data_IF_754443928615
#
_entry.id   IF_754443928615
#
_cell.length_a   1.000
_cell.length_b   1.000
_cell.length_c   1.000
_cell.angle_alpha   90.00
_cell.angle_beta   90.00
_cell.angle_gamma   90.00
#
_symmetry.space_group_name_H-M   'P 1'
#
loop_
_entity.id
_entity.type
_entity.pdbx_description
1 polymer ?
#
# COMPACT_ATOMS: atom_id res chain seq x y z
N UNK A 1 29.85 13.31 7.98
CA UNK A 1 29.03 12.46 8.79
C UNK A 1 27.44 13.23 9.25
N UNK A 2 26.26 12.85 8.37
CA UNK A 2 25.06 13.58 8.30
C UNK A 2 25.12 13.50 9.86
N UNK A 3 24.42 14.98 10.34
CA UNK A 3 23.85 15.26 11.66
C UNK A 3 22.36 14.88 11.99
N UNK A 4 22.62 13.50 12.80
CA UNK A 4 21.28 12.97 12.98
C UNK A 4 20.67 14.59 13.96
N UNK A 5 20.02 14.54 13.63
CA UNK A 5 18.86 16.12 14.78
C UNK A 5 18.06 15.30 15.33
N UNK A 6 18.28 15.27 16.55
CA UNK A 6 17.73 14.03 17.93
C UNK A 6 16.54 14.37 17.31
N UNK A 7 15.32 14.94 16.70
CA UNK A 7 13.92 15.44 16.72
C UNK A 7 12.96 14.94 15.95
N UNK A 8 13.41 13.81 15.33
CA UNK A 8 12.47 13.77 13.94
C UNK A 8 11.47 12.30 14.09
N UNK A 9 11.91 12.19 15.55
CA UNK A 9 10.66 10.64 15.72
C UNK A 9 9.34 10.79 15.84
N UNK A 10 8.78 12.24 16.26
CA UNK A 10 7.18 11.97 15.86
C UNK A 10 6.36 11.58 15.18
N UNK A 11 6.62 12.56 14.05
CA UNK A 11 6.19 12.34 12.67
C UNK A 11 5.99 10.75 12.06
N UNK A 12 7.65 10.62 11.97
CA UNK A 12 7.26 9.04 11.44
C UNK A 12 7.03 8.35 12.39
N UNK A 13 6.57 8.05 13.68
CA UNK A 13 5.58 6.88 14.19
C UNK A 13 4.30 7.14 13.85
N UNK A 14 3.88 8.39 13.87
CA UNK A 14 2.38 8.40 13.41
C UNK A 14 2.17 8.15 12.36
N UNK A 15 3.21 8.46 11.06
CA UNK A 15 3.01 7.65 9.67
C UNK A 15 3.24 6.47 9.80
N UNK A 16 3.91 5.51 10.37
CA UNK A 16 3.88 4.35 10.90
C UNK A 16 2.55 3.52 11.10
N UNK A 17 1.95 4.17 12.30
CA UNK A 17 0.97 3.77 12.91
C UNK A 17 -0.49 4.11 11.69
N UNK A 18 -0.18 5.24 11.06
CA UNK A 18 -1.59 5.39 10.12
C UNK A 18 -1.39 4.81 8.90
N UNK A 19 -0.37 3.89 8.70
CA UNK A 19 0.37 2.90 7.76
C UNK A 19 -0.33 1.62 7.92
N UNK A 20 -0.39 1.63 9.37
CA UNK A 20 -0.17 -0.16 9.72
C UNK A 20 -1.85 -0.25 9.69
N UNK A 21 -2.70 1.54 10.26
CA UNK A 21 -4.13 1.35 10.16
C UNK A 21 -4.72 1.22 8.76
N UNK A 22 -4.41 1.35 7.72
CA UNK A 22 -4.99 1.35 6.35
C UNK A 22 -4.63 0.08 5.64
N UNK A 23 -3.22 -0.79 6.61
CA UNK A 23 -3.34 -1.95 6.21
C UNK A 23 -4.23 -2.84 6.65
N UNK A 24 -5.21 -2.57 8.32
CA UNK A 24 -6.33 -3.08 8.88
C UNK A 24 -7.55 -2.71 8.14
N UNK A 25 -7.41 -1.46 7.52
CA UNK A 25 -8.12 -0.94 6.31
C UNK A 25 -8.68 -1.94 5.17
N UNK A 26 -7.13 -2.06 5.14
CA UNK A 26 -7.44 -2.98 3.45
C UNK A 26 -7.96 -4.76 3.96
N UNK A 27 -7.85 -5.08 4.84
CA UNK A 27 -7.99 -6.35 5.36
C UNK A 27 -9.52 -6.50 5.50
N UNK A 28 -10.26 -4.95 5.96
CA UNK A 28 -11.88 -5.03 6.40
C UNK A 28 -12.63 -5.06 5.06
N UNK A 29 -14.08 -5.32 5.46
CA UNK A 29 -14.70 -5.41 4.12
C UNK A 29 -14.86 -3.92 3.03
N UNK A 30 -14.64 -4.20 1.72
CA UNK A 30 -14.60 -3.17 0.89
C UNK A 30 -16.14 -3.44 -0.31
N UNK A 31 -16.15 -4.53 -0.04
CA UNK A 31 -17.83 -4.45 -0.17
C UNK A 31 -18.75 -4.91 0.94
N UNK A 32 -20.06 -4.97 1.21
CA UNK A 32 -20.98 -5.62 1.51
C UNK A 32 -22.07 -5.94 1.27
N UNK A 33 -22.66 -7.13 1.26
CA UNK A 33 -23.97 -7.37 0.40
C UNK A 33 -25.23 -7.57 1.85
N UNK A 34 -26.70 -6.86 1.66
CA UNK A 34 -27.43 -6.94 2.42
C UNK A 34 -27.91 -8.58 2.84
N UNK A 35 -28.12 -9.75 2.11
CA UNK A 35 -28.87 -10.23 2.29
C UNK A 35 -28.01 -11.83 2.76
N UNK A 36 -26.67 -11.47 2.52
CA UNK A 36 -25.52 -13.14 2.49
C UNK A 36 -24.36 -12.12 3.05
N UNK A 37 -23.42 -13.17 4.06
CA UNK A 37 -22.30 -13.03 4.58
C UNK A 37 -21.20 -13.02 3.75
N UNK A 38 -21.35 -12.10 2.46
CA UNK A 38 -20.37 -12.19 1.54
C UNK A 38 -19.76 -10.88 1.81
N UNK A 39 -18.92 -10.67 2.36
CA UNK A 39 -17.78 -9.32 3.04
C UNK A 39 -16.18 -9.35 2.75
N UNK A 40 -16.09 -8.81 1.04
CA UNK A 40 -14.49 -9.33 0.89
C UNK A 40 -14.05 -8.41 1.39
N UNK A 41 -13.01 -8.57 1.67
CA UNK A 41 -11.80 -7.74 1.74
C UNK A 41 -11.50 -7.15 0.49
N UNK A 42 -10.02 -6.39 0.31
CA UNK A 42 -10.23 -6.25 -0.87
C UNK A 42 -8.71 -7.02 -1.41
N UNK A 43 -8.22 -8.14 -0.92
CA UNK A 43 -7.41 -9.60 -1.24
C UNK A 43 -8.56 -10.55 -1.92
N UNK A 44 -9.29 -10.65 -0.90
CA UNK A 44 -10.33 -11.08 -0.98
C UNK A 44 -11.48 -11.16 -2.17
N UNK A 45 -11.43 -10.39 -2.40
CA UNK A 45 -11.97 -9.43 -3.77
C UNK A 45 -11.63 -9.66 -5.22
N UNK A 46 -10.04 -9.60 -4.76
CA UNK A 46 -9.08 -9.84 -5.72
C UNK A 46 -9.33 -11.26 -6.48
N UNK A 47 -8.95 -11.96 -5.74
CA UNK A 47 -9.07 -13.38 -5.79
C UNK A 47 -10.63 -13.94 -6.74
N UNK A 48 -11.98 -13.46 -6.19
CA UNK A 48 -13.09 -13.43 -6.37
C UNK A 48 -13.36 -13.24 -7.82
N UNK A 49 -12.94 -11.59 -7.70
CA UNK A 49 -12.55 -11.07 -9.64
C UNK A 49 -12.01 -11.87 -10.89
N UNK A 50 -10.79 -12.33 -10.31
CA UNK A 50 -10.19 -13.24 -11.04
C UNK A 50 -10.58 -14.62 -11.55
N UNK A 51 -11.62 -15.43 -10.93
CA UNK A 51 -12.60 -16.21 -11.09
C UNK A 51 -13.23 -16.16 -12.71
N UNK A 52 -13.87 -14.44 -12.72
CA UNK A 52 -14.66 -14.20 -13.71
C UNK A 52 -13.73 -14.51 -15.40
N UNK A 53 -14.25 -14.84 -15.96
CA UNK A 53 -13.58 -14.96 -17.73
C UNK A 53 -13.42 -13.66 -18.23
N UNK A 54 -14.05 -13.01 -18.04
CA UNK A 54 -14.05 -11.51 -18.30
C UNK A 54 -12.35 -10.50 -18.00
N UNK A 55 -12.18 -10.90 -16.61
CA UNK A 55 -11.39 -9.95 -16.25
C UNK A 55 -10.06 -11.31 -16.47
N UNK A 56 -10.25 -12.34 -16.32
CA UNK A 56 -8.64 -13.51 -17.67
C UNK A 56 -8.78 -12.94 -18.50
N UNK A 57 -9.64 -12.00 -19.71
CA UNK A 57 -9.32 -12.05 -20.84
C UNK A 57 -9.00 -10.23 -20.53
N UNK A 58 -8.71 -9.36 -19.53
CA UNK A 58 -8.33 -8.51 -19.70
C UNK A 58 -6.80 -7.97 -20.31
N UNK A 59 -6.78 -6.91 -21.11
CA UNK A 59 -5.36 -6.79 -21.61
C UNK A 59 -5.03 -5.54 -21.22
N UNK A 60 -4.39 -5.14 -19.93
CA UNK A 60 -3.53 -6.49 -19.46
C UNK A 60 -4.10 -7.22 -18.81
N UNK A 61 -3.82 -8.78 -18.57
CA UNK A 61 -4.74 -9.81 -18.23
C UNK A 61 -4.45 -9.78 -16.74
N UNK A 62 -5.90 -10.08 -15.95
CA UNK A 62 -6.16 -9.42 -14.45
C UNK A 62 -5.78 -8.45 -14.25
N UNK A 63 -6.20 -7.22 -15.14
CA UNK A 63 -5.66 -5.93 -14.45
C UNK A 63 -6.33 -5.82 -12.91
N UNK A 64 -7.90 -5.92 -13.65
CA UNK A 64 -8.36 -5.60 -11.97
C UNK A 64 -7.78 -6.34 -10.58
N UNK A 65 -7.90 -7.18 -10.81
CA UNK A 65 -6.93 -8.37 -10.19
C UNK A 65 -5.50 -7.26 -9.50
N UNK A 66 -4.87 -6.84 -10.41
CA UNK A 66 -3.65 -6.31 -10.06
C UNK A 66 -3.66 -5.25 -9.35
N UNK A 67 -5.03 -4.39 -9.94
CA UNK A 67 -5.27 -2.69 -9.09
C UNK A 67 -6.07 -3.38 -7.71
N UNK A 68 -6.52 -4.13 -7.42
CA UNK A 68 -6.69 -4.19 -6.09
C UNK A 68 -5.54 -4.69 -5.04
N UNK A 69 -4.25 -6.13 -5.48
CA UNK A 69 -3.50 -6.28 -4.46
C UNK A 69 -2.16 -5.14 -4.81
N UNK A 70 -2.23 -4.46 -5.73
CA UNK A 70 -0.60 -3.30 -5.31
C UNK A 70 -0.59 -2.41 -3.94
N UNK A 71 -1.56 -2.00 -3.88
CA UNK A 71 -1.84 -1.33 -2.35
C UNK A 71 -1.29 -1.85 -1.25
N UNK A 72 -0.86 -3.13 -0.97
CA UNK A 72 0.08 -3.56 -0.15
C UNK A 72 1.19 -3.83 0.00
N UNK A 73 1.99 -3.70 -1.95
CA UNK A 73 3.41 -3.14 -2.10
C UNK A 73 3.35 -1.66 -1.70
N UNK A 74 2.66 -0.96 -2.15
CA UNK A 74 3.04 0.65 -1.81
C UNK A 74 2.98 0.93 -0.57
N UNK A 75 1.82 0.24 0.54
CA UNK A 75 2.20 0.08 1.90
C UNK A 75 3.73 -0.06 2.75
N UNK A 76 4.21 -1.58 1.61
CA UNK A 76 5.31 -1.96 2.18
C UNK A 76 6.21 -0.92 1.77
N UNK A 77 6.22 -0.08 0.50
CA UNK A 77 6.86 1.51 0.16
C UNK A 77 6.83 2.26 1.16
N UNK A 78 5.78 2.84 1.18
CA UNK A 78 5.59 3.66 2.60
C UNK A 78 6.18 3.52 3.95
N UNK A 79 5.92 2.15 4.44
CA UNK A 79 6.61 1.74 5.64
C UNK A 79 8.27 1.88 6.03
N UNK A 80 8.79 1.15 4.58
CA UNK A 80 10.02 0.82 4.06
C UNK A 80 11.06 2.13 4.73
N UNK A 81 10.38 3.09 3.30
CA UNK A 81 10.73 5.05 3.49
C UNK A 81 10.85 5.65 5.05
N UNK A 82 9.65 5.38 6.01
CA UNK A 82 9.36 5.99 7.05
C UNK A 82 10.04 5.47 7.82
N UNK A 83 10.39 3.81 7.84
CA UNK A 83 11.53 3.19 8.77
C UNK A 83 13.00 3.27 8.79
N UNK A 84 13.38 3.62 7.89
CA UNK A 84 14.83 4.28 7.62
C UNK A 84 14.96 5.76 8.34
N UNK A 85 13.83 6.44 8.32
CA UNK A 85 14.41 7.78 8.69
C UNK A 85 14.07 7.45 10.18
N UNK A 86 13.97 6.50 11.35
CA UNK A 86 14.29 6.57 12.40
C UNK A 86 15.35 6.14 13.00
N UNK A 87 15.69 6.87 14.19
CA UNK A 87 16.92 7.15 14.77
C UNK A 87 17.47 5.59 15.18
N UNK A 88 16.86 4.86 15.67
CA UNK A 88 17.35 4.11 16.46
C UNK A 88 17.20 2.70 15.32
N UNK A 89 18.20 1.96 14.58
CA UNK A 89 18.32 0.38 13.88
C UNK A 89 17.53 -0.49 14.33
N UNK A 90 16.99 -0.81 15.16
CA UNK A 90 16.71 -1.80 16.02
C UNK A 90 15.12 -1.50 15.51
N UNK A 91 14.19 -0.65 15.53
CA UNK A 91 13.42 0.00 14.88
C UNK A 91 12.94 0.03 13.62
N UNK A 92 14.23 0.53 13.17
CA UNK A 92 14.24 0.15 11.62
C UNK A 92 13.96 -1.05 10.71
N UNK A 93 14.85 -2.26 11.65
CA UNK A 93 14.66 -3.69 11.02
C UNK A 93 12.99 -4.21 11.40
N UNK A 94 12.73 -3.67 12.84
CA UNK A 94 11.42 -4.16 13.08
C UNK A 94 10.07 -3.94 12.17
N UNK A 95 10.39 -2.42 11.53
CA UNK A 95 9.34 -2.00 10.37
C UNK A 95 9.59 -2.78 9.27
N UNK A 96 10.70 -2.73 8.93
CA UNK A 96 11.14 -3.06 7.82
C UNK A 96 10.45 -5.22 7.40
N UNK A 97 10.97 -5.70 8.81
CA UNK A 97 9.91 -7.13 8.83
C UNK A 97 8.96 -6.77 8.77
N UNK A 98 7.59 -6.22 9.14
CA UNK A 98 6.56 -5.50 9.71
C UNK A 98 6.12 -5.62 7.37
N UNK A 99 6.98 -4.68 6.94
CA UNK A 99 7.14 -4.11 5.78
C UNK A 99 6.95 -5.68 4.85
N UNK A 100 7.97 -6.63 4.74
CA UNK A 100 8.12 -7.58 4.37
C UNK A 100 6.99 -8.62 4.67
N UNK A 101 6.28 -8.77 5.78
CA UNK A 101 5.34 -9.65 6.08
C UNK A 101 4.34 -9.00 5.29
N UNK A 102 3.98 -8.19 5.21
CA UNK A 102 2.95 -7.50 4.27
C UNK A 102 3.05 -7.52 2.70
N UNK A 103 4.03 -7.63 2.47
CA UNK A 103 4.13 -7.83 1.25
C UNK A 103 4.17 -9.61 0.71
N UNK A 104 5.36 -9.99 1.69
CA UNK A 104 4.71 -12.10 1.81
C UNK A 104 3.64 -12.23 2.09
N UNK A 105 2.56 -11.42 2.45
CA UNK A 105 1.10 -12.31 2.18
C UNK A 105 0.63 -11.85 0.49
N UNK A 106 1.16 -11.57 -0.92
CA UNK A 106 0.85 -12.28 -1.77
C UNK A 106 1.58 -13.55 -2.60
N UNK A 107 2.27 -14.00 -1.47
CA UNK A 107 3.26 -15.38 -1.98
C UNK A 107 2.17 -16.15 -2.38
N UNK A 108 2.38 -16.91 -3.36
CA UNK A 108 1.70 -18.11 -3.99
C UNK A 108 1.47 -18.98 -2.80
N UNK A 109 0.67 -20.09 -2.93
CA UNK A 109 0.43 -21.20 -2.30
C UNK A 109 1.61 -22.66 -2.48
N UNK A 110 2.05 -22.79 -1.84
CA UNK A 110 3.58 -23.93 -1.91
C UNK A 110 3.52 -24.92 -3.24
N UNK A 111 2.41 -25.38 -3.24
CA UNK A 111 1.94 -26.16 -5.08
C UNK A 111 2.30 -25.71 -6.03
N UNK A 112 2.34 -24.40 -6.36
CA UNK A 112 2.55 -23.45 -7.35
C UNK A 112 3.94 -22.97 -7.69
N UNK A 113 4.67 -23.93 -6.83
CA UNK A 113 6.17 -23.14 -7.61
C UNK A 113 6.65 -24.38 -8.58
N UNK A 114 7.21 -24.31 -9.30
CA UNK A 114 8.44 -22.86 -9.97
C UNK A 114 7.21 -22.18 -10.66
N UNK A 115 6.26 -21.36 -10.25
CA UNK A 115 4.89 -20.61 -11.22
C UNK A 115 4.88 -20.84 -12.55
N UNK A 116 4.99 -22.72 -12.72
CA UNK A 116 5.07 -23.14 -14.51
C UNK A 116 3.83 -23.74 -14.66
N UNK A 117 2.95 -24.45 -13.54
CA UNK A 117 1.80 -25.01 -13.37
C UNK A 117 0.57 -24.91 -13.20
N UNK A 118 0.64 -23.79 -12.03
CA UNK A 118 0.05 -22.54 -11.61
C UNK A 118 -1.42 -22.03 -12.14
N UNK A 119 -2.84 -21.13 -12.02
CA UNK A 119 -3.32 -20.62 -12.56
C UNK A 119 -2.32 -18.98 -13.01
N UNK A 120 -3.34 -18.65 -13.90
CA UNK A 120 -2.42 -17.24 -14.53
C UNK A 120 -2.49 -16.46 -13.24
N UNK A 121 -3.26 -16.45 -11.62
CA UNK A 121 -3.55 -15.89 -11.19
C UNK A 121 -2.62 -15.95 -10.27
N UNK A 122 -2.17 -17.30 -9.64
CA UNK A 122 -1.05 -17.63 -8.91
C UNK A 122 0.20 -17.42 -9.69
N UNK A 123 0.31 -16.95 -10.99
CA UNK A 123 1.56 -16.39 -11.38
C UNK A 123 1.64 -14.88 -11.68
N UNK A 124 0.57 -14.17 -11.54
CA UNK A 124 0.56 -12.99 -11.05
C UNK A 124 1.00 -12.52 -9.66
N UNK A 125 0.10 -13.46 -8.21
CA UNK A 125 1.11 -13.38 -6.86
C UNK A 125 1.86 -13.39 -6.94
N UNK A 126 3.01 -14.51 -7.48
CA UNK A 126 4.51 -14.46 -7.30
C UNK A 126 4.96 -13.76 -8.17
N UNK A 127 4.59 -12.64 -9.44
CA UNK A 127 5.24 -11.73 -9.52
C UNK A 127 5.11 -10.68 -8.89
N UNK A 128 3.64 -10.16 -8.33
CA UNK A 128 3.84 -9.52 -7.19
C UNK A 128 4.68 -9.65 -6.11
N UNK A 129 4.59 -10.92 -5.17
CA UNK A 129 5.48 -11.27 -4.39
C UNK A 129 7.00 -10.62 -4.74
N UNK A 130 7.83 -11.02 -5.85
CA UNK A 130 8.90 -10.80 -6.50
C UNK A 130 9.31 -8.68 -6.43
N UNK A 131 7.92 -8.46 -7.06
CA UNK A 131 8.22 -7.16 -7.43
C UNK A 131 8.14 -6.58 -6.28
N UNK A 132 7.20 -6.92 -4.81
CA UNK A 132 6.91 -5.85 -3.54
C UNK A 132 8.55 -6.18 -3.07
N UNK A 133 8.80 -6.99 -3.04
CA UNK A 133 10.45 -7.80 -2.57
C UNK A 133 11.48 -6.92 -2.56
N UNK A 134 11.39 -6.47 -4.04
CA UNK A 134 12.54 -5.52 -5.15
C UNK A 134 12.28 -4.02 -4.84
N UNK A 135 10.89 -3.66 -4.53
CA UNK A 135 10.29 -2.77 -4.19
C UNK A 135 11.15 -2.40 -2.34
N UNK A 136 10.54 -3.01 -2.08
CA UNK A 136 11.09 -3.04 -0.31
C UNK A 136 12.55 -2.66 -0.53
N UNK A 137 13.29 -3.47 -0.89
CA UNK A 137 14.99 -3.04 -1.03
C UNK A 137 15.12 -1.86 -1.92
N UNK A 138 14.66 -1.61 -2.81
CA UNK A 138 14.79 -0.17 -3.62
C UNK A 138 14.42 1.02 -2.37
N UNK A 139 13.32 1.06 -1.83
CA UNK A 139 12.90 2.00 -0.57
C UNK A 139 13.76 2.08 0.18
N UNK A 140 14.12 0.71 1.19
CA UNK A 140 15.77 1.07 1.65
C UNK A 140 16.67 1.92 1.16
N UNK A 141 17.30 1.28 0.01
CA UNK A 141 18.39 1.65 -0.31
C UNK A 141 17.90 3.45 -1.01
N UNK A 142 17.00 3.74 -1.61
CA UNK A 142 16.60 4.94 -2.21
C UNK A 142 16.43 6.21 -0.47
N UNK A 143 15.86 5.26 0.66
CA UNK A 143 15.54 6.30 1.95
C UNK A 143 16.69 6.86 2.19
N UNK A 144 18.00 6.63 2.17
CA UNK A 144 19.23 6.63 2.70
C UNK A 144 20.09 7.88 1.69
N UNK A 145 19.41 7.58 1.02
CA UNK A 145 20.47 8.35 -0.31
C UNK A 145 19.49 9.61 -0.91
N UNK A 146 17.96 9.82 -1.20
CA UNK A 146 17.34 10.35 -1.33
C UNK A 146 16.67 11.18 0.21
N UNK A 147 17.44 11.70 0.75
CA UNK A 147 16.53 12.29 1.57
C UNK A 147 15.97 13.76 1.35
N UNK A 148 16.37 14.61 0.19
CA UNK A 148 15.77 15.61 0.00
C UNK A 148 14.27 15.66 -0.70
N UNK A 149 14.13 14.32 -1.16
CA UNK A 149 12.56 13.93 -2.27
C UNK A 149 11.86 12.84 -1.59
N UNK A 150 12.34 12.69 0.03
CA UNK A 150 11.67 12.23 0.64
C UNK A 150 10.09 12.54 0.86
N UNK A 151 9.52 13.52 1.48
CA UNK A 151 8.33 14.19 1.31
C UNK A 151 7.73 13.70 -0.40
N UNK A 152 8.01 14.74 -1.46
CA UNK A 152 7.33 14.24 -3.01
C UNK A 152 7.03 12.93 -3.23
N UNK A 153 8.75 12.38 -2.91
CA UNK A 153 8.16 10.71 -3.41
C UNK A 153 6.55 9.96 -2.64
N UNK A 154 6.88 10.18 -1.18
CA UNK A 154 5.75 9.50 -0.32
C UNK A 154 4.42 10.06 -1.04
N UNK A 155 4.41 11.44 -0.83
CA UNK A 155 2.86 12.17 -1.68
C UNK A 155 2.61 10.95 -3.13
N UNK A 156 3.32 11.02 -3.85
CA UNK A 156 3.35 10.20 -5.29
C UNK A 156 3.14 8.80 -4.90
N UNK A 157 3.51 8.10 -3.82
CA UNK A 157 3.41 7.07 -3.77
C UNK A 157 2.31 6.41 -3.28
N UNK A 158 1.60 7.45 -2.01
CA UNK A 158 0.29 7.26 -1.77
C UNK A 158 -0.62 7.75 -2.57
N UNK A 159 -0.66 8.39 -3.06
CA UNK A 159 -1.32 9.08 -4.60
C UNK A 159 -1.70 8.10 -5.34
N UNK A 160 -0.67 7.66 -5.88
CA UNK A 160 -0.39 6.18 -6.91
C UNK A 160 -1.80 4.86 -6.22
N UNK A 161 -1.28 5.13 -4.99
CA UNK A 161 -1.66 4.14 -4.23
C UNK A 161 -3.33 3.86 -4.22
N UNK A 162 -3.85 5.41 -3.74
CA UNK A 162 -5.37 5.77 -3.59
C UNK A 162 -5.82 4.94 -4.84
N UNK A 163 -4.98 5.97 -6.31
CA UNK A 163 -5.55 5.98 -7.57
C UNK A 163 -6.00 4.87 -8.12
N UNK A 164 -5.10 3.62 -7.81
CA UNK A 164 -4.94 2.01 -7.76
C UNK A 164 -5.83 1.32 -7.30
N UNK A 165 -6.23 1.98 -6.08
CA UNK A 165 -7.30 1.34 -4.90
C UNK A 165 -8.73 1.29 -5.64
N UNK A 166 -8.71 3.04 -5.86
CA UNK A 166 -10.04 3.38 -5.93
C UNK A 166 -10.65 2.82 -7.56
N UNK A 167 -9.53 2.84 -8.49
CA UNK A 167 -9.86 1.75 -9.76
C UNK A 167 -10.11 0.34 -9.82
N UNK A 168 -9.07 0.18 -8.81
CA UNK A 168 -9.64 -1.75 -8.80
C UNK A 168 -10.87 -2.22 -8.41
N UNK A 169 -11.09 -1.32 -7.30
CA UNK A 169 -12.67 -0.95 -6.45
C UNK A 169 -13.77 -0.94 -7.47
N UNK A 170 -13.91 0.39 -8.22
CA UNK A 170 -14.30 0.84 -9.30
C UNK A 170 -14.76 -0.35 -10.01
N UNK A 171 -13.61 -1.07 -10.64
CA UNK A 171 -14.09 -2.30 -11.87
C UNK A 171 -14.36 -3.30 -11.04
N UNK A 172 -14.00 -3.88 -10.19
CA UNK A 172 -14.73 -5.13 -8.98
C UNK A 172 -15.80 -4.77 -9.13
N UNK A 173 -16.79 -3.32 -8.36
CA UNK A 173 -17.82 -3.59 -8.55
C UNK A 173 -18.91 -3.05 -9.74
N UNK A 174 -18.27 -2.68 -10.90
CA UNK A 174 -18.93 -2.80 -12.16
C UNK A 174 -18.98 -4.18 -12.40
N UNK A 175 -17.98 -5.39 -12.14
CA UNK A 175 -17.71 -6.67 -12.62
C UNK A 175 -19.18 -6.80 -11.88
N UNK A 176 -19.51 -7.37 -10.41
CA UNK A 176 -20.27 -7.97 -9.33
C UNK A 176 -21.33 -7.25 -9.76
N UNK A 177 -21.48 -5.98 -10.29
CA UNK A 177 -23.24 -5.20 -10.28
C UNK A 177 -23.32 -5.41 -11.93
N UNK A 178 -22.60 -5.31 -12.49
CA UNK A 178 -23.26 -5.08 -13.93
C UNK A 178 -23.12 -6.58 -15.12
N UNK A 179 -22.37 -7.08 -14.47
CA UNK A 179 -21.98 -8.33 -15.31
C UNK A 179 -22.61 -9.46 -14.24
N UNK A 180 -22.67 -9.53 -13.04
CA UNK A 180 -23.12 -10.62 -11.80
C UNK A 180 -24.34 -10.37 -11.41
N UNK A 181 -24.79 -9.29 -12.02
CA UNK A 181 -26.30 -8.95 -11.08
C UNK A 181 -26.51 -8.61 -9.51
N UNK A 182 -25.45 -8.67 -8.89
CA UNK A 182 -24.96 -8.84 -7.53
C UNK A 182 -25.55 -7.24 -6.65
N UNK A 183 -26.15 -7.28 -5.81
CA UNK A 183 -26.62 -5.79 -5.04
C UNK A 183 -25.38 -5.67 -3.75
N UNK A 184 -24.63 -4.65 -4.27
CA UNK A 184 -23.56 -4.79 -3.55
C UNK A 184 -23.70 -3.02 -2.95
N UNK A 185 -22.77 -2.88 -2.17
CA UNK A 185 -22.42 -1.44 -1.08
C UNK A 185 -20.66 -1.32 -1.14
N UNK A 186 -21.14 -0.48 -1.12
CA UNK A 186 -19.45 -0.13 -0.48
C UNK A 186 -19.10 -0.06 1.12
N UNK A 187 -18.03 -1.16 1.47
CA UNK A 187 -17.98 -0.90 2.90
C UNK A 187 -17.09 -0.26 3.79
N UNK A 188 -17.33 -0.22 5.07
CA UNK A 188 -16.42 0.43 5.80
C UNK A 188 -14.99 0.76 5.60
N UNK A 189 -14.14 -0.59 4.91
CA UNK A 189 -13.01 -0.70 5.03
C UNK A 189 -12.10 -0.05 3.55
N UNK A 190 -13.32 0.60 2.72
CA UNK A 190 -12.37 1.40 1.63
C UNK A 190 -12.70 2.46 2.22
N UNK A 191 -13.71 2.94 2.55
CA UNK A 191 -13.51 4.59 3.31
C UNK A 191 -12.90 4.62 4.28
N UNK A 192 -12.50 3.82 4.84
CA UNK A 192 -11.28 3.92 5.85
C UNK A 192 -10.01 3.84 5.82
N UNK A 193 -10.00 3.47 4.17
CA UNK A 193 -8.53 3.03 3.53
C UNK A 193 -8.14 4.48 3.16
N UNK A 194 -8.90 5.30 1.83
CA UNK A 194 -9.24 6.14 1.66
C UNK A 194 -8.44 7.10 2.94
N UNK A 195 -9.61 7.79 3.65
CA UNK A 195 -9.27 8.47 4.84
C UNK A 195 -7.79 8.32 5.31
N UNK A 196 -7.62 6.82 5.54
CA UNK A 196 -6.31 7.20 6.25
C UNK A 196 -4.98 7.29 5.24
N UNK A 197 -5.51 6.95 3.90
CA UNK A 197 -4.11 7.36 3.44
C UNK A 197 -3.96 8.94 2.99
N UNK A 198 -5.23 9.68 2.86
CA UNK A 198 -5.42 11.25 3.24
C UNK A 198 -4.53 11.77 4.20
N UNK A 199 -4.82 11.37 5.34
CA UNK A 199 -3.97 11.33 6.69
C UNK A 199 -2.71 11.29 6.02
N UNK A 200 -1.92 9.81 5.28
CA UNK A 200 -0.98 10.14 5.15
C UNK A 200 -0.10 11.30 4.23
N UNK A 201 -1.15 11.77 3.96
CA UNK A 201 -0.38 12.96 2.69
C UNK A 201 -1.10 14.20 3.47
N UNK A 202 -1.49 14.19 4.24
CA UNK A 202 -1.79 15.20 5.24
C UNK A 202 -0.22 15.62 5.68
N UNK A 203 0.24 14.06 6.86
CA UNK A 203 0.97 14.16 7.48
C UNK A 203 2.48 14.43 7.29
N UNK A 204 2.58 13.98 5.35
CA UNK A 204 3.73 14.11 5.29
C UNK A 204 4.13 15.79 4.62
N UNK A 205 3.01 16.57 4.22
CA UNK A 205 2.90 17.87 3.85
C UNK A 205 3.24 18.68 5.55
N UNK A 206 2.32 18.47 6.41
CA UNK A 206 2.51 18.99 7.27
C UNK A 206 4.11 18.71 8.01
N UNK A 207 5.07 17.85 8.08
CA UNK A 207 6.26 17.57 8.38
C UNK A 207 7.16 18.16 7.09
N UNK A 208 6.79 18.78 6.24
CA UNK A 208 7.62 19.49 4.97
C UNK A 208 7.39 20.83 5.31
N UNK A 209 5.99 21.17 5.71
CA UNK A 209 6.12 22.81 5.16
C UNK A 209 7.04 23.15 7.19
N UNK A 210 6.36 22.17 8.16
CA UNK A 210 7.11 22.67 9.19
C UNK A 210 8.94 22.75 9.26
N UNK A 211 9.51 21.40 8.46
CA UNK A 211 10.97 21.44 8.29
C UNK A 211 11.81 22.70 7.42
N UNK A 212 10.68 23.18 6.57
CA UNK A 212 10.89 24.81 5.59
C UNK A 212 11.11 25.36 6.67
N UNK A 213 9.83 25.79 7.25
CA UNK A 213 9.89 27.09 8.63
C UNK A 213 11.30 27.24 9.10
N UNK A 214 11.13 26.08 9.99
CA UNK A 214 12.83 26.02 10.61
C UNK A 214 13.75 25.95 10.20
N UNK A 215 14.07 26.05 8.79
CA UNK A 215 15.08 26.32 7.98
C UNK A 215 15.36 27.72 7.47
N UNK A 216 14.39 28.54 6.98
CA UNK A 216 13.99 29.79 7.09
C UNK A 216 14.21 30.35 8.73
N UNK A 217 13.71 29.95 9.38
CA UNK A 217 14.43 30.80 11.16
C UNK A 217 15.40 30.61 11.60
N UNK A 218 16.31 29.45 10.63
CA UNK A 218 17.60 29.38 11.17
C UNK A 218 18.34 29.93 10.55
N UNK A 219 18.25 30.82 9.53
CA UNK A 219 19.15 31.38 8.72
C UNK A 219 19.06 33.21 8.65
N UNK A 220 17.44 33.29 10.01
CA UNK A 220 17.52 34.68 9.94
C UNK A 220 17.67 35.33 11.43
N UNK A 221 18.62 34.16 12.04
CA UNK A 221 19.25 34.74 13.01
C UNK A 221 20.68 35.14 12.76
N UNK A 222 21.27 36.05 13.47
CA UNK A 222 22.33 37.16 13.06
C UNK A 222 23.72 36.00 13.85
#
# INVERSE_FOLDING_TARGET
MPMNSPYRTLPAWLVLVVALGAVIAYHMPWHVHPAAAFSNNAFDLAEFASLHPDVRNESPKLFTTLLLRLPLIFLGMVITLTAVQLSDVRWQWIWIGVALLIVLRLNPPRVFYPFGGGSINDQQLGYLTIAGLIAIMFSWGAGRWLSGLYHPLMIVIVAVMLGVALNGYARATDLLQNKLALQIDAGGGLFLFVFLGLVLIGLVLWDGVYNWRRRQRAKALP
#
